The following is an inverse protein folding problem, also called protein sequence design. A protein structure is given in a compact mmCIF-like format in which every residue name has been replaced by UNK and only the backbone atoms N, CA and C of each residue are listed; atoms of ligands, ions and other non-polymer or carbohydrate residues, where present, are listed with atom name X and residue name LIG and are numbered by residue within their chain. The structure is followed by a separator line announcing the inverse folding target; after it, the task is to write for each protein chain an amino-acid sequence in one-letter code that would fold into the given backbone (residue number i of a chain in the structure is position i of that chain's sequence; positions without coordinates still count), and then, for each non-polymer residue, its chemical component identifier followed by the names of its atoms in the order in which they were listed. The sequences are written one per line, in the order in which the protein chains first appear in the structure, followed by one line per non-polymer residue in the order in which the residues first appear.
data_IF_916672664154
#
_entry.id   IF_916672664154
#
_cell.length_a   1.000
_cell.length_b   1.000
_cell.length_c   1.000
_cell.angle_alpha   90.00
_cell.angle_beta   90.00
_cell.angle_gamma   90.00
#
_symmetry.space_group_name_H-M   'P 1'
#
loop_
_entity.id
_entity.type
_entity.pdbx_description
1 polymer ?
#
# COMPACT_ATOMS: atom_id res chain seq x y z
N UNK A 1 12.93 -8.17 -23.11
CA UNK A 1 12.11 -8.38 -22.07
C UNK A 1 11.44 -9.65 -22.18
N UNK A 2 11.55 -10.34 -20.82
CA UNK A 2 10.45 -11.61 -21.20
C UNK A 2 9.94 -12.26 -19.53
N UNK A 3 9.26 -12.71 -19.13
CA UNK A 3 8.26 -13.19 -18.23
C UNK A 3 8.19 -14.59 -18.23
N UNK A 4 9.18 -15.17 -16.92
CA UNK A 4 9.49 -16.71 -16.85
C UNK A 4 9.14 -16.64 -15.49
N UNK A 5 8.69 -18.47 -15.49
CA UNK A 5 8.13 -19.03 -14.97
C UNK A 5 9.87 -19.63 -14.03
N UNK A 6 9.66 -19.43 -12.74
CA UNK A 6 10.89 -20.15 -11.56
C UNK A 6 10.51 -21.09 -10.94
N UNK A 7 9.08 -20.97 -10.55
CA UNK A 7 8.60 -22.21 -9.17
C UNK A 7 7.49 -22.15 -9.85
N UNK A 8 6.32 -23.45 -9.68
CA UNK A 8 4.97 -22.86 -9.09
C UNK A 8 4.81 -24.17 -7.96
N UNK A 9 3.72 -24.17 -7.19
CA UNK A 9 2.46 -25.03 -6.29
C UNK A 9 1.71 -24.95 -6.04
N UNK A 10 1.56 -26.25 -5.94
CA UNK A 10 -0.47 -26.46 -6.11
C UNK A 10 -0.81 -26.26 -4.80
N UNK A 11 -1.88 -25.82 -4.07
CA UNK A 11 -2.58 -24.99 -3.03
C UNK A 11 -3.64 -26.21 -2.89
N UNK A 12 -3.98 -26.76 -2.12
CA UNK A 12 -5.26 -27.39 -0.82
C UNK A 12 -6.07 -26.05 -1.00
N UNK A 13 -7.20 -26.12 -1.06
CA UNK A 13 -8.10 -25.02 -0.57
C UNK A 13 -8.25 -23.57 -1.67
N UNK A 14 -9.10 -22.79 -1.20
CA UNK A 14 -9.72 -21.70 -1.65
C UNK A 14 -8.70 -20.35 -1.45
N UNK A 15 -7.59 -19.79 -2.54
CA UNK A 15 -6.94 -18.66 -1.68
C UNK A 15 -7.78 -17.48 -2.03
N UNK A 16 -8.20 -16.89 -0.64
CA UNK A 16 -8.68 -15.17 -0.51
C UNK A 16 -7.82 -14.01 -0.91
N UNK A 17 -6.25 -14.21 -0.33
CA UNK A 17 -5.65 -13.56 -0.77
C UNK A 17 -4.14 -14.19 -0.56
N UNK A 18 -3.40 -13.16 -1.79
CA UNK A 18 -2.02 -13.34 -1.61
C UNK A 18 -0.81 -12.44 -1.49
N UNK A 19 0.03 -12.16 -0.70
CA UNK A 19 1.28 -11.31 -1.01
C UNK A 19 2.50 -12.26 -0.81
N UNK A 20 3.31 -11.30 -1.16
CA UNK A 20 5.17 -11.69 -1.60
C UNK A 20 6.06 -10.89 -0.81
N UNK A 21 6.92 -11.30 -0.41
CA UNK A 21 8.79 -10.47 0.23
C UNK A 21 9.29 -11.54 0.79
N UNK A 22 10.62 -10.90 0.77
CA UNK A 22 11.49 -11.14 1.27
C UNK A 22 12.03 -12.86 1.12
N UNK A 23 12.03 -13.28 -0.53
CA UNK A 23 11.92 -14.70 -1.16
C UNK A 23 10.77 -15.26 -0.85
N UNK A 24 9.87 -14.85 -0.29
CA UNK A 24 8.57 -15.86 0.51
C UNK A 24 7.24 -15.55 -0.25
N UNK A 25 6.27 -16.42 -0.67
CA UNK A 25 4.75 -16.09 -1.08
C UNK A 25 4.03 -16.55 0.26
N UNK A 26 2.82 -15.38 0.74
CA UNK A 26 2.07 -15.77 1.45
C UNK A 26 0.89 -15.98 1.23
N UNK A 27 -0.37 -16.83 1.63
CA UNK A 27 -1.97 -16.66 1.39
C UNK A 27 -2.77 -16.90 2.76
N UNK A 28 -4.10 -16.48 2.40
CA UNK A 28 -4.84 -16.83 3.33
C UNK A 28 -5.77 -17.60 2.05
N UNK A 29 -6.14 -18.76 3.39
CA UNK A 29 -7.22 -19.72 2.61
C UNK A 29 -8.56 -19.37 3.57
N UNK A 30 -9.77 -20.04 2.62
CA UNK A 30 -11.04 -19.39 2.79
C UNK A 30 -11.43 -19.82 4.49
N UNK A 31 -10.55 -21.52 4.94
CA UNK A 31 -11.08 -21.71 6.25
C UNK A 31 -10.10 -20.93 7.57
N UNK A 32 -9.23 -20.02 6.84
CA UNK A 32 -8.58 -19.25 7.76
C UNK A 32 -7.17 -19.34 7.70
N UNK A 33 -6.64 -20.20 7.50
CA UNK A 33 -5.42 -20.92 7.40
C UNK A 33 -4.52 -20.01 6.64
N UNK A 34 -3.10 -19.47 7.04
CA UNK A 34 -2.36 -18.48 6.30
C UNK A 34 -1.27 -19.63 5.98
N UNK A 35 -1.21 -19.79 4.97
CA UNK A 35 0.08 -20.60 4.26
C UNK A 35 1.23 -19.45 4.40
N UNK A 36 2.41 -20.22 3.75
CA UNK A 36 3.24 -19.78 2.79
C UNK A 36 4.76 -21.03 2.62
N UNK A 37 5.04 -20.03 1.29
CA UNK A 37 6.32 -21.15 -0.01
C UNK A 37 7.14 -20.04 0.45
N UNK A 38 8.25 -20.99 0.99
CA UNK A 38 9.63 -20.44 0.32
C UNK A 38 9.98 -20.64 -0.63
N UNK A 39 10.26 -19.45 -1.66
CA UNK A 39 10.88 -19.90 -2.90
C UNK A 39 12.08 -20.22 -3.14
N UNK A 40 12.86 -20.32 -2.41
CA UNK A 40 14.48 -20.92 -2.27
C UNK A 40 14.55 -22.42 -2.12
N UNK A 41 14.16 -22.47 -1.33
CA UNK A 41 13.41 -24.15 -0.98
C UNK A 41 12.52 -24.88 -1.65
N UNK A 42 11.02 -24.18 -2.00
CA UNK A 42 10.07 -25.07 -2.19
C UNK A 42 9.18 -25.50 -1.01
N UNK A 43 9.46 -24.89 0.43
CA UNK A 43 8.72 -25.63 1.40
C UNK A 43 7.51 -24.75 1.63
N UNK A 44 6.58 -25.53 1.69
CA UNK A 44 5.21 -24.80 1.76
C UNK A 44 4.74 -25.17 3.42
N UNK A 45 4.45 -23.84 4.41
CA UNK A 45 4.44 -24.66 5.37
C UNK A 45 2.80 -23.45 6.28
N UNK A 46 2.05 -24.09 7.08
CA UNK A 46 1.42 -23.41 7.30
C UNK A 46 2.37 -22.12 8.47
N UNK A 47 1.43 -21.01 8.76
CA UNK A 47 2.34 -20.04 9.09
C UNK A 47 1.47 -19.48 10.31
N UNK A 48 0.39 -19.77 10.52
CA UNK A 48 -0.59 -19.56 11.67
C UNK A 48 -2.34 -20.27 10.74
N UNK A 49 -3.38 -19.82 12.08
CA UNK A 49 -4.42 -19.98 11.58
C UNK A 49 -5.20 -18.44 12.37
N UNK A 50 -6.13 -17.80 11.63
CA UNK A 50 -6.73 -16.64 11.85
C UNK A 50 -7.87 -17.29 12.92
N UNK A 51 -8.31 -18.17 12.86
CA UNK A 51 -9.99 -18.71 13.94
C UNK A 51 -9.64 -18.38 15.02
N UNK A 52 -10.53 -17.84 15.94
CA UNK A 52 -10.53 -17.05 17.22
C UNK A 52 -11.89 -17.65 17.85
N UNK A 53 -10.92 -18.08 19.05
CA UNK A 53 -12.25 -18.40 20.29
C UNK A 53 -13.07 -17.00 20.80
N UNK A 54 -12.63 -15.84 20.23
CA UNK A 54 -12.84 -14.50 21.17
C UNK A 54 -14.34 -13.95 20.06
N UNK A 55 -15.42 -13.94 20.70
CA UNK A 55 -16.74 -13.15 19.87
C UNK A 55 -16.46 -11.68 20.26
N UNK A 56 -16.14 -11.29 18.67
CA UNK A 56 -16.61 -9.87 19.19
C UNK A 56 -17.58 -9.59 18.33
N UNK A 57 -17.95 -7.99 19.25
CA UNK A 57 -19.48 -7.60 18.49
C UNK A 57 -19.64 -6.96 16.87
N UNK A 58 -18.41 -7.21 16.46
CA UNK A 58 -18.37 -6.96 14.86
C UNK A 58 -18.18 -8.44 14.24
N UNK A 59 -17.87 -9.08 14.85
CA UNK A 59 -17.42 -10.71 14.34
C UNK A 59 -15.99 -10.93 13.80
N UNK A 60 -14.90 -9.94 14.36
CA UNK A 60 -14.07 -10.07 14.42
C UNK A 60 -13.09 -10.35 13.13
N UNK A 61 -12.05 -10.93 12.70
CA UNK A 61 -11.15 -11.13 11.35
C UNK A 61 -12.01 -12.19 10.70
N UNK A 62 -12.30 -11.43 9.32
CA UNK A 62 -13.21 -12.79 8.38
C UNK A 62 -12.06 -12.92 7.41
N UNK A 63 -12.25 -14.48 7.37
CA UNK A 63 -11.15 -14.56 6.39
C UNK A 63 -11.40 -14.44 4.85
N UNK A 64 -13.25 -14.89 4.97
CA UNK A 64 -13.96 -14.55 3.64
C UNK A 64 -14.19 -13.22 3.04
N UNK A 65 -14.10 -12.20 3.91
CA UNK A 65 -13.98 -10.42 3.41
C UNK A 65 -12.85 -10.44 2.74
N UNK A 66 -12.87 -8.94 1.77
CA UNK A 66 -11.80 -8.88 0.87
C UNK A 66 -10.69 -8.81 1.93
N UNK A 67 -9.21 -9.17 1.45
CA UNK A 67 -8.31 -9.25 2.26
C UNK A 67 -6.95 -8.92 1.84
N UNK A 68 -5.98 -8.41 2.11
CA UNK A 68 -4.06 -8.04 2.14
C UNK A 68 -3.63 -9.00 2.84
N UNK A 69 -1.96 -9.83 2.26
CA UNK A 69 -1.19 -10.53 2.82
C UNK A 69 0.06 -9.47 2.73
N UNK A 70 0.63 -9.75 3.62
CA UNK A 70 1.88 -8.47 3.70
C UNK A 70 2.89 -9.71 4.00
N UNK A 71 4.17 -9.99 3.69
CA UNK A 71 5.52 -10.39 3.97
C UNK A 71 6.77 -9.75 4.28
N UNK A 72 7.61 -10.19 5.22
CA UNK A 72 8.97 -9.30 5.28
C UNK A 72 10.12 -10.25 6.08
N UNK A 73 10.82 -10.55 6.18
CA UNK A 73 11.80 -11.30 7.34
C UNK A 73 11.66 -12.14 8.01
N UNK A 74 9.98 -13.04 7.71
CA UNK A 74 9.87 -14.00 8.86
C UNK A 74 8.78 -13.19 9.49
N UNK A 75 8.07 -12.48 9.08
CA UNK A 75 7.01 -11.41 9.63
C UNK A 75 5.73 -11.90 8.49
N UNK A 76 4.70 -12.20 8.85
CA UNK A 76 3.60 -12.32 7.82
C UNK A 76 2.07 -11.33 8.83
N UNK A 77 1.54 -10.91 7.82
CA UNK A 77 0.34 -9.95 8.65
C UNK A 77 -0.74 -10.31 7.22
N UNK A 78 -1.69 -10.32 7.81
CA UNK A 78 -3.16 -10.61 7.32
C UNK A 78 -3.76 -9.61 7.94
N UNK A 79 -4.67 -8.69 6.79
CA UNK A 79 -5.61 -8.03 7.27
C UNK A 79 -6.89 -7.87 6.32
N UNK A 80 -8.12 -7.31 6.94
CA UNK A 80 -9.51 -6.91 5.90
C UNK A 80 -9.27 -6.14 5.57
N UNK A 81 -9.15 -6.04 4.07
CA UNK A 81 -8.60 -4.28 3.57
C UNK A 81 -9.88 -3.38 3.99
N UNK A 82 -11.21 -3.94 3.97
CA UNK A 82 -12.02 -2.86 4.32
C UNK A 82 -13.15 -2.89 5.45
N UNK A 83 -12.37 -3.78 6.46
CA UNK A 83 -12.47 -4.09 7.78
C UNK A 83 -11.89 -3.50 8.87
N UNK A 84 -12.22 -3.67 9.98
CA UNK A 84 -11.21 -3.43 11.61
C UNK A 84 -9.71 -4.12 11.52
N UNK A 85 -10.22 -5.51 11.51
CA UNK A 85 -9.49 -7.04 12.11
C UNK A 85 -8.28 -7.20 11.12
N UNK A 86 -6.95 -7.40 11.88
CA UNK A 86 -5.79 -8.27 10.76
C UNK A 86 -4.81 -8.71 12.32
N UNK A 87 -3.71 -9.73 11.44
CA UNK A 87 -3.47 -10.67 12.37
C UNK A 87 -1.50 -10.13 12.12
N UNK A 88 -0.69 -10.06 12.84
CA UNK A 88 0.74 -10.37 12.22
C UNK A 88 1.21 -11.53 13.16
N UNK A 89 2.17 -12.18 12.51
CA UNK A 89 2.89 -13.38 13.18
C UNK A 89 4.00 -13.40 12.65
N UNK A 90 5.10 -13.76 13.92
CA UNK A 90 6.43 -14.17 13.37
C UNK A 90 6.91 -15.74 13.06
N UNK A 91 7.65 -16.00 12.23
CA UNK A 91 8.29 -17.43 11.88
C UNK A 91 8.88 -18.11 13.13
N UNK A 92 9.25 -16.86 14.09
CA UNK A 92 10.45 -17.65 14.71
C UNK A 92 10.23 -18.08 16.03
N UNK A 93 8.85 -17.75 16.65
CA UNK A 93 8.10 -17.91 17.87
C UNK A 93 6.56 -17.89 17.52
N UNK A 94 5.75 -18.78 18.60
CA UNK A 94 4.45 -18.88 18.12
C UNK A 94 3.78 -17.14 18.62
N UNK A 95 4.46 -16.33 18.62
CA UNK A 95 4.07 -14.60 18.62
C UNK A 95 3.13 -14.52 17.77
N UNK A 96 2.18 -14.13 18.52
CA UNK A 96 0.87 -13.35 17.44
C UNK A 96 0.47 -11.89 17.71
N UNK A 97 0.33 -11.22 17.24
CA UNK A 97 -0.24 -9.79 17.36
C UNK A 97 -1.69 -9.76 16.68
N UNK A 98 -2.62 -9.47 17.49
CA UNK A 98 -4.05 -8.89 16.65
C UNK A 98 -4.02 -7.37 16.17
N UNK A 99 -4.05 -7.17 15.26
CA UNK A 99 -4.68 -5.86 14.50
C UNK A 99 -5.64 -5.20 14.74
N UNK A 100 -6.45 -4.32 15.61
CA UNK A 100 -7.65 -3.32 15.08
C UNK A 100 -7.95 -1.96 15.11
N UNK A 101 -8.49 -1.50 13.79
CA UNK A 101 -8.43 -0.06 13.80
C UNK A 101 -9.91 0.19 14.27
N UNK A 102 -10.12 2.00 14.21
CA UNK A 102 -11.68 2.25 14.49
C UNK A 102 -12.65 1.98 13.33
N UNK A 103 -13.80 2.00 13.25
CA UNK A 103 -14.50 1.67 12.37
C UNK A 103 -14.93 2.72 11.30
N UNK A 104 -14.27 3.72 11.32
CA UNK A 104 -14.88 5.18 10.73
C UNK A 104 -14.16 5.51 9.44
N UNK A 105 -15.24 5.11 8.36
CA UNK A 105 -15.14 4.80 6.79
C UNK A 105 -14.61 3.65 6.09
N UNK A 106 -13.88 2.83 7.13
CA UNK A 106 -13.52 1.62 6.94
C UNK A 106 -14.02 1.18 5.40
N UNK A 107 -15.00 0.99 4.75
CA UNK A 107 -15.58 0.29 4.07
C UNK A 107 -14.98 1.15 2.40
N UNK A 108 -14.38 2.20 2.84
CA UNK A 108 -13.90 2.95 1.76
C UNK A 108 -12.59 3.38 1.35
N UNK A 109 -11.76 2.72 2.89
CA UNK A 109 -10.66 2.73 2.99
C UNK A 109 -9.86 1.46 3.20
N UNK A 110 -8.74 1.54 2.32
CA UNK A 110 -8.01 -0.16 2.25
C UNK A 110 -7.28 0.01 3.67
N UNK A 111 -6.77 -0.99 4.19
CA UNK A 111 -6.02 -1.10 5.56
C UNK A 111 -4.80 -0.37 5.83
N UNK A 112 -4.72 0.79 6.38
CA UNK A 112 -3.06 1.01 6.06
C UNK A 112 -2.24 0.01 6.72
N UNK A 113 -1.58 -0.80 6.21
CA UNK A 113 -0.49 -1.43 6.37
C UNK A 113 0.79 -1.82 5.61
N UNK A 114 1.80 -1.78 6.10
CA UNK A 114 3.19 -1.81 5.76
C UNK A 114 4.38 -2.58 6.45
N UNK A 115 5.79 -3.01 6.16
CA UNK A 115 6.81 -3.35 6.72
C UNK A 115 7.78 -2.73 5.83
N UNK A 116 8.80 -2.35 7.10
CA UNK A 116 9.98 -1.91 6.61
C UNK A 116 11.13 -2.20 7.21
N UNK A 117 12.27 -1.89 6.88
CA UNK A 117 13.42 -2.51 7.70
C UNK A 117 14.23 -1.07 7.87
N UNK A 118 14.45 -1.31 9.42
CA UNK A 118 15.43 0.26 9.72
C UNK A 118 16.70 -0.48 10.60
N UNK A 119 17.56 -0.23 10.59
CA UNK A 119 18.53 -0.49 11.70
C UNK A 119 18.93 -1.88 11.82
N UNK A 120 18.55 -2.65 10.58
CA UNK A 120 19.01 -3.86 10.77
C UNK A 120 17.97 -4.97 11.51
N UNK A 121 16.65 -4.11 11.67
CA UNK A 121 15.29 -5.06 12.18
C UNK A 121 14.01 -4.21 11.69
N UNK A 122 12.80 -5.40 11.73
CA UNK A 122 11.50 -5.32 11.16
C UNK A 122 10.68 -4.23 11.82
N UNK A 123 9.88 -3.34 11.03
CA UNK A 123 8.96 -2.28 11.94
C UNK A 123 7.86 -2.71 10.85
N UNK A 124 6.71 -1.88 11.41
CA UNK A 124 5.48 -2.29 11.07
C UNK A 124 4.78 -0.76 10.75
N UNK A 125 3.73 -0.69 10.01
CA UNK A 125 2.96 0.63 10.02
C UNK A 125 1.64 0.11 9.89
N UNK A 126 0.88 0.37 10.93
CA UNK A 126 -0.36 0.02 10.70
C UNK A 126 -1.74 1.00 10.98
N UNK A 127 -2.76 0.99 10.58
CA UNK A 127 -3.90 1.88 10.94
C UNK A 127 -4.29 1.54 12.60
N UNK A 128 -4.58 2.26 13.55
CA UNK A 128 -5.52 2.66 14.62
C UNK A 128 -6.55 3.55 14.34
N UNK A 129 -6.48 4.34 13.37
CA UNK A 129 -7.88 5.16 13.18
C UNK A 129 -7.59 5.65 12.17
N UNK A 130 -8.64 6.30 11.37
CA UNK A 130 -8.84 6.82 9.90
C UNK A 130 -7.75 7.51 9.87
N UNK A 131 -7.52 8.82 10.27
CA UNK A 131 -6.59 9.70 10.88
C UNK A 131 -5.38 9.26 11.54
N UNK A 132 -4.87 8.10 12.20
CA UNK A 132 -4.10 8.03 12.61
C UNK A 132 -3.01 6.29 12.55
N UNK A 133 -1.85 6.29 12.06
CA UNK A 133 -1.16 5.36 11.61
C UNK A 133 -0.56 5.22 12.66
N UNK A 134 0.15 3.89 13.33
CA UNK A 134 1.14 3.69 14.36
C UNK A 134 2.45 2.99 13.27
N UNK A 135 3.76 2.98 14.22
CA UNK A 135 4.52 2.41 14.03
C UNK A 135 5.41 1.71 14.88
N UNK A 136 5.60 0.50 14.99
CA UNK A 136 6.45 -0.29 15.74
C UNK A 136 7.38 -1.32 15.44
N UNK A 137 8.12 -1.04 16.54
CA UNK A 137 9.76 -2.21 16.05
C UNK A 137 9.28 -3.51 16.64
N UNK A 138 8.98 -4.58 15.54
CA UNK A 138 8.74 -5.89 15.63
C UNK A 138 9.21 -6.92 16.38
N UNK A 139 10.55 -6.51 16.00
CA UNK A 139 11.88 -7.23 17.23
C UNK A 139 11.50 -7.14 18.60
N UNK A 140 11.56 -5.24 18.99
CA UNK A 140 11.66 -5.47 20.34
C UNK A 140 10.29 -5.39 20.98
N UNK A 141 9.32 -5.75 20.02
CA UNK A 141 7.68 -5.78 20.32
C UNK A 141 6.99 -4.65 21.18
N UNK A 142 7.49 -3.09 20.36
CA UNK A 142 6.94 -1.80 21.18
C UNK A 142 6.61 -0.99 19.95
N UNK A 143 5.43 -0.30 20.32
CA UNK A 143 5.07 1.09 19.72
C UNK A 143 5.80 1.87 19.95
N UNK A 144 6.74 2.84 18.29
CA UNK A 144 7.47 4.25 18.39
C UNK A 144 6.46 5.14 18.96
N UNK A 145 5.63 5.23 18.25
CA UNK A 145 4.55 6.14 18.05
C UNK A 145 3.20 6.45 18.85
N UNK A 146 3.55 5.56 19.98
CA UNK A 146 2.34 6.00 20.80
C UNK A 146 1.93 6.92 20.98
N UNK A 147 2.82 8.15 21.24
CA UNK A 147 2.47 9.50 21.58
C UNK A 147 2.14 10.21 20.59
N UNK A 148 1.95 9.89 19.38
CA UNK A 148 2.18 10.43 18.32
C UNK A 148 0.65 11.54 18.07
N UNK A 149 0.92 12.51 17.70
CA UNK A 149 -0.54 13.37 17.96
C UNK A 149 -1.07 13.45 16.34
N UNK A 150 -2.39 13.39 16.51
CA UNK A 150 -3.08 13.73 15.36
C UNK A 150 -3.49 14.78 14.97
N UNK A 151 -2.08 15.62 15.02
CA UNK A 151 -2.30 16.93 14.59
C UNK A 151 -1.09 17.68 14.01
N UNK A 152 -1.12 18.15 12.88
CA UNK A 152 -0.12 18.06 11.72
C UNK A 152 0.82 19.72 12.35
N UNK A 153 2.06 19.19 11.89
CA UNK A 153 3.08 20.76 12.91
C UNK A 153 2.74 22.50 12.00
N UNK A 154 2.55 22.79 13.08
CA UNK A 154 1.97 24.20 12.82
C UNK A 154 0.67 24.37 12.63
N UNK A 155 -0.35 23.29 13.40
CA UNK A 155 -1.40 23.59 13.17
C UNK A 155 -2.36 24.28 14.56
N UNK A 156 -1.20 25.06 15.67
CA UNK A 156 -1.56 25.36 16.38
C UNK A 156 -1.06 27.11 15.85
N UNK A 157 -0.61 27.05 15.10
CA UNK A 157 -0.39 28.53 14.24
C UNK A 157 -1.39 28.99 13.30
N UNK A 158 -1.73 27.87 12.94
CA UNK A 158 -3.03 27.93 11.91
C UNK A 158 -4.15 28.48 12.39
N UNK A 159 -4.28 27.54 13.98
CA UNK A 159 -5.66 27.85 14.05
C UNK A 159 -5.72 29.57 14.89
N UNK A 160 -4.19 29.90 15.29
CA UNK A 160 -4.59 31.38 16.55
C UNK A 160 -5.10 32.23 15.22
N UNK A 161 -4.39 32.02 13.83
CA UNK A 161 -4.35 32.96 12.49
C UNK A 161 -5.46 33.34 12.25
N UNK A 162 -6.45 32.12 12.21
CA UNK A 162 -7.81 31.38 11.52
C UNK A 162 -8.34 32.57 12.49
N UNK A 163 -8.68 32.11 13.66
CA UNK A 163 -9.63 33.38 14.54
C UNK A 163 -9.16 34.25 15.13
N UNK A 164 -7.93 34.86 14.48
CA UNK A 164 -7.45 36.34 14.40
C UNK A 164 -8.09 36.84 13.22
N UNK A 165 -8.36 36.58 12.44
CA UNK A 165 -8.98 36.92 10.69
C UNK A 165 -10.54 36.79 10.93
N UNK A 166 -11.16 35.45 11.71
CA UNK A 166 -12.65 35.71 11.98
C UNK A 166 -12.85 35.75 13.28
N UNK A 167 -12.73 37.32 13.47
CA UNK A 167 -13.51 37.52 15.00
C UNK A 167 -14.50 36.79 14.91
N UNK A 168 -15.63 36.38 14.61
CA UNK A 168 -17.37 36.33 14.48
C UNK A 168 -17.64 35.14 14.82
N UNK A 169 -16.24 33.95 14.15
CA UNK A 169 -16.68 32.91 14.41
C UNK A 169 -16.83 32.22 15.59
N UNK A 170 -17.27 31.07 15.76
CA UNK A 170 -17.60 29.93 16.88
C UNK A 170 -16.18 29.53 16.80
N UNK A 171 -15.60 30.00 17.95
CA UNK A 171 -13.76 29.27 18.18
C UNK A 171 -13.72 27.84 18.73
N UNK A 172 -13.20 27.18 18.04
CA UNK A 172 -12.91 25.66 18.71
C UNK A 172 -11.84 26.13 19.44
N UNK A 173 -11.94 25.26 20.92
CA UNK A 173 -10.24 24.84 21.60
C UNK A 173 -9.11 24.55 21.47
N UNK A 174 -9.05 23.59 20.55
CA UNK A 174 -8.28 23.04 19.71
C UNK A 174 -8.12 23.18 18.26
N UNK A 175 -7.24 23.29 17.69
CA UNK A 175 -6.58 23.03 16.41
C UNK A 175 -7.67 21.62 15.75
N UNK A 176 -7.98 21.71 14.89
CA UNK A 176 -8.88 20.62 13.87
C UNK A 176 -7.61 19.56 14.22
N UNK A 177 -8.06 18.16 13.92
CA UNK A 177 -7.17 17.25 13.91
C UNK A 177 -6.74 16.91 12.32
N UNK A 178 -5.55 16.44 11.92
CA UNK A 178 -5.46 15.80 10.56
C UNK A 178 -6.57 15.26 10.02
N UNK A 179 -6.85 15.84 8.96
CA UNK A 179 -7.98 15.81 8.21
C UNK A 179 -7.42 14.83 6.54
N UNK A 180 -6.97 13.48 6.76
CA UNK A 180 -6.63 12.89 6.30
C UNK A 180 -7.18 10.96 6.52
N UNK A 181 -7.81 10.54 5.47
CA UNK A 181 -7.82 8.73 5.54
C UNK A 181 -6.73 8.53 4.77
N UNK A 182 -5.66 7.87 5.87
CA UNK A 182 -4.58 6.87 5.73
C UNK A 182 -5.05 5.52 4.88
N UNK A 183 -4.60 5.83 3.71
CA UNK A 183 -5.02 3.83 2.88
C UNK A 183 -3.94 3.24 2.45
N UNK A 184 -3.78 2.42 1.81
CA UNK A 184 -2.71 1.20 1.52
C UNK A 184 -1.43 2.30 1.47
N UNK A 185 -0.45 1.41 2.20
CA UNK A 185 1.00 1.96 2.70
C UNK A 185 2.05 1.34 1.72
N UNK A 186 2.65 1.99 1.21
CA UNK A 186 3.69 1.66 0.28
C UNK A 186 5.02 2.11 1.06
N UNK A 187 6.45 1.44 1.16
CA UNK A 187 7.72 2.08 1.62
C UNK A 187 8.67 1.74 0.63
N UNK A 188 9.40 3.32 0.43
CA UNK A 188 10.59 3.00 -0.65
C UNK A 188 11.70 2.04 0.04
N UNK A 189 12.33 1.34 -1.18
CA UNK A 189 13.23 0.50 -0.82
C UNK A 189 14.06 0.26 0.36
N UNK A 190 15.00 1.48 0.94
CA UNK A 190 16.06 1.62 1.78
C UNK A 190 14.70 2.23 3.28
N UNK A 191 13.75 2.10 2.85
CA UNK A 191 12.63 2.00 4.23
C UNK A 191 12.27 3.64 4.91
N UNK A 192 13.22 4.88 4.32
CA UNK A 192 13.79 5.70 4.53
C UNK A 192 12.20 6.77 4.46
N UNK A 193 11.27 6.52 3.77
CA UNK A 193 9.92 7.10 3.69
C UNK A 193 8.73 5.87 3.51
N UNK A 194 8.09 6.48 3.97
CA UNK A 194 6.71 5.51 3.88
C UNK A 194 5.48 6.47 2.45
N UNK A 195 4.92 6.40 1.92
CA UNK A 195 3.58 6.86 1.07
C UNK A 195 2.13 6.01 1.84
N UNK A 196 1.42 6.81 1.92
CA UNK A 196 -0.02 6.23 2.33
C UNK A 196 -1.06 7.30 0.53
N UNK A 197 -1.61 5.64 0.11
CA UNK A 197 -2.39 6.13 -0.91
C UNK A 197 -3.78 6.19 -0.42
N UNK A 198 -3.91 7.75 0.36
CA UNK A 198 -5.37 7.92 1.09
C UNK A 198 -6.11 8.92 0.19
N UNK A 199 -7.15 9.66 1.16
CA UNK A 199 -7.80 10.37 0.75
C UNK A 199 -8.37 11.79 1.64
N UNK A 200 -8.72 12.53 1.48
CA UNK A 200 -9.46 13.76 2.30
C UNK A 200 -11.00 13.96 1.63
N UNK A 201 -11.83 14.51 2.58
CA UNK A 201 -12.80 14.74 2.25
C UNK A 201 -13.59 15.14 0.78
N UNK A 202 -14.43 15.18 0.77
CA UNK A 202 -14.69 15.66 -0.99
C UNK A 202 -14.84 14.26 -2.02
N UNK A 203 -14.14 13.10 -1.51
CA UNK A 203 -13.79 12.00 -1.99
C UNK A 203 -11.96 12.51 -3.09
N UNK A 204 -11.37 13.12 -2.75
CA UNK A 204 -10.11 13.25 -3.31
C UNK A 204 -8.99 12.42 -2.92
N UNK A 205 -8.38 11.85 -3.72
CA UNK A 205 -7.29 10.85 -3.75
C UNK A 205 -6.40 12.19 -3.18
N UNK A 206 -5.47 11.66 -2.25
CA UNK A 206 -4.06 12.61 -2.01
C UNK A 206 -3.24 10.52 -1.53
N UNK A 207 -2.50 11.06 -1.88
CA UNK A 207 -0.69 10.39 -2.04
C UNK A 207 -0.10 10.37 -1.19
N UNK A 208 0.13 10.80 -0.31
CA UNK A 208 0.86 11.27 0.47
C UNK A 208 2.41 10.48 1.48
N UNK A 209 3.25 11.86 1.39
CA UNK A 209 4.48 10.50 1.92
C UNK A 209 5.17 11.53 3.30
N UNK A 210 5.68 10.27 4.10
CA UNK A 210 6.34 10.87 5.42
C UNK A 210 7.76 9.76 5.13
N UNK A 211 8.35 11.32 5.99
CA UNK A 211 9.83 10.51 6.19
C UNK A 211 9.79 9.77 7.74
N UNK A 212 9.84 8.72 7.51
CA UNK A 212 10.50 7.49 7.84
C UNK A 212 10.44 7.76 9.72
N UNK A 213 11.54 8.17 9.87
CA UNK A 213 12.47 8.92 10.87
C UNK A 213 11.99 10.09 11.45
N UNK A 214 11.24 11.28 11.05
CA UNK A 214 10.81 12.23 11.78
C UNK A 214 9.14 11.64 12.29
N UNK A 215 8.50 10.78 11.31
CA UNK A 215 7.41 10.48 11.62
C UNK A 215 7.24 9.57 12.97
N UNK A 216 8.26 8.58 13.57
CA UNK A 216 8.95 8.21 14.76
C UNK A 216 9.12 9.23 15.56
N UNK A 217 10.03 10.21 15.43
CA UNK A 217 10.67 10.90 16.68
C UNK A 217 9.59 12.22 16.81
N UNK A 218 8.87 12.97 15.91
CA UNK A 218 8.47 14.22 16.07
C UNK A 218 6.93 13.76 16.44
N UNK A 219 6.72 14.47 17.69
CA UNK A 219 4.99 14.17 18.32
C UNK A 219 3.98 14.68 16.79
N UNK A 220 4.22 15.58 16.12
CA UNK A 220 3.03 15.99 15.56
C UNK A 220 3.51 15.47 13.84
N UNK A 221 2.41 15.39 13.24
CA UNK A 221 2.84 15.16 11.70
C UNK A 221 3.25 15.82 10.76
N UNK A 222 4.43 15.66 9.96
CA UNK A 222 4.94 16.43 8.93
C UNK A 222 4.47 15.13 7.99
N UNK A 223 3.76 15.71 6.67
CA UNK A 223 3.70 15.09 5.37
C UNK A 223 3.86 16.18 4.11
N UNK A 224 4.25 15.25 2.79
CA UNK A 224 4.12 16.14 2.01
C UNK A 224 3.23 15.57 0.93
N UNK A 225 2.61 16.31 0.13
CA UNK A 225 1.72 15.71 -0.95
C UNK A 225 2.40 15.60 -1.89
N UNK A 226 2.53 14.35 -2.65
CA UNK A 226 3.14 14.08 -3.50
C UNK A 226 1.73 14.06 -4.94
N UNK A 227 0.71 13.62 -4.47
CA UNK A 227 -0.73 14.20 -5.43
C UNK A 227 -1.74 14.37 -5.15
N UNK A 228 -2.39 14.91 -5.75
CA UNK A 228 -3.74 14.94 -5.00
C UNK A 228 -4.50 15.07 -6.45
N UNK A 229 -5.99 14.21 -6.82
CA UNK A 229 -6.87 14.27 -7.66
C UNK A 229 -8.24 13.80 -7.15
N UNK A 230 -8.93 13.45 -8.88
CA UNK A 230 -10.53 13.05 -8.50
C UNK A 230 -10.64 11.99 -7.97
N UNK A 231 -10.04 11.27 -8.02
CA UNK A 231 -10.62 9.42 -7.57
C UNK A 231 -10.46 8.47 -6.48
N UNK A 232 -11.06 8.30 -5.75
CA UNK A 232 -11.09 7.71 -4.63
C UNK A 232 -10.35 6.55 -4.86
N UNK A 233 -9.22 5.42 -4.08
CA UNK A 233 -8.77 4.52 -4.52
C UNK A 233 -7.47 4.35 -5.23
N UNK A 234 -6.78 5.47 -5.47
CA UNK A 234 -5.41 5.45 -6.31
C UNK A 234 -4.52 4.95 -5.89
N UNK A 235 -3.63 3.71 -6.32
CA UNK A 235 -2.42 3.52 -6.04
C UNK A 235 -1.19 4.22 -6.34
N UNK A 236 -0.15 4.56 -6.07
CA UNK A 236 1.15 5.00 -6.32
C UNK A 236 2.34 3.91 -5.81
N UNK A 237 3.23 3.72 -6.21
CA UNK A 237 4.76 3.17 -5.66
C UNK A 237 5.97 3.96 -5.93
N UNK A 238 7.10 3.66 -4.83
CA UNK A 238 8.30 4.19 -4.64
C UNK A 238 8.74 3.91 -6.41
N UNK A 239 9.64 4.52 -6.93
CA UNK A 239 10.32 4.07 -8.37
C UNK A 239 11.98 5.12 -7.82
N UNK A 240 12.50 4.32 -7.01
CA UNK A 240 13.45 4.33 -5.91
C UNK A 240 13.32 4.81 -4.79
N UNK A 241 14.49 5.58 -4.08
CA UNK A 241 14.24 6.01 -2.76
C UNK A 241 13.60 7.31 -2.79
N UNK A 242 13.47 8.27 -3.94
CA UNK A 242 13.14 9.95 -3.74
C UNK A 242 11.85 10.49 -4.89
N UNK A 243 11.16 9.14 -5.94
CA UNK A 243 10.18 9.48 -6.82
C UNK A 243 9.18 8.60 -6.43
N UNK A 244 8.10 8.77 -6.71
CA UNK A 244 6.58 7.78 -6.82
C UNK A 244 6.07 7.73 -8.22
N UNK A 245 5.05 7.18 -8.32
CA UNK A 245 4.90 6.49 -10.13
C UNK A 245 3.37 6.72 -9.34
N UNK A 246 2.92 7.33 -10.62
CA UNK A 246 1.39 7.79 -9.83
C UNK A 246 0.35 7.06 -11.81
N UNK A 247 -0.81 6.31 -11.73
CA UNK A 247 -1.55 6.37 -12.46
C UNK A 247 -2.68 7.58 -12.59
N UNK A 248 -2.66 8.36 -13.39
CA UNK A 248 -3.04 9.62 -13.89
C UNK A 248 -4.41 9.30 -14.90
N UNK A 249 -5.20 9.68 -15.11
CA UNK A 249 -6.34 10.21 -16.09
C UNK A 249 -6.30 11.87 -16.32
N UNK A 250 -5.94 12.13 -17.50
CA UNK A 250 -5.56 13.67 -17.55
C UNK A 250 -6.68 14.32 -17.92
N UNK A 251 -6.90 15.50 -17.46
CA UNK A 251 -8.14 16.12 -17.64
C UNK A 251 -7.90 17.01 -19.29
N UNK A 252 -9.45 17.03 -19.50
CA UNK A 252 -9.90 17.38 -20.72
C UNK A 252 -9.29 18.66 -21.33
N UNK A 253 -9.07 19.37 -20.25
CA UNK A 253 -8.25 20.83 -20.32
C UNK A 253 -7.07 20.70 -20.44
N UNK A 254 -6.65 19.79 -20.16
CA UNK A 254 -4.73 19.98 -20.17
C UNK A 254 -4.64 19.44 -21.46
N UNK A 255 -5.30 18.51 -22.41
CA UNK A 255 -5.16 18.36 -23.75
C UNK A 255 -5.41 19.54 -24.95
N UNK A 256 -6.37 19.74 -24.79
CA UNK A 256 -7.15 20.79 -26.19
C UNK A 256 -8.09 20.25 -26.84
N UNK A 257 -9.12 19.51 -26.40
CA UNK A 257 -9.55 18.38 -26.57
C UNK A 257 -10.22 18.56 -27.47
N UNK A 258 -10.61 18.19 -28.85
CA UNK A 258 -11.61 19.02 -30.19
C UNK A 258 -12.50 17.73 -30.16
N UNK A 259 -12.54 16.74 -29.50
CA UNK A 259 -14.03 15.88 -29.26
C UNK A 259 -13.71 14.77 -29.64
N UNK A 260 -12.69 14.55 -30.88
CA UNK A 260 -12.63 12.82 -31.59
C UNK A 260 -11.77 11.64 -30.80
N UNK A 261 -10.96 11.97 -29.99
CA UNK A 261 -10.20 10.55 -29.62
C UNK A 261 -9.99 10.22 -27.67
N UNK A 262 -10.04 9.08 -27.43
CA UNK A 262 -10.28 9.17 -25.75
C UNK A 262 -8.61 9.62 -25.26
N UNK A 263 -9.12 10.38 -24.33
CA UNK A 263 -7.68 10.63 -23.77
C UNK A 263 -6.84 9.19 -22.98
N UNK A 264 -5.86 8.98 -23.17
CA UNK A 264 -4.87 7.72 -22.54
C UNK A 264 -4.59 8.22 -21.13
N UNK A 265 -4.97 7.40 -20.70
CA UNK A 265 -4.09 7.20 -18.90
C UNK A 265 -2.66 7.38 -19.30
N UNK A 266 -2.50 7.63 -18.32
CA UNK A 266 -0.73 7.89 -18.02
C UNK A 266 -0.24 7.48 -16.46
N UNK A 267 1.00 7.07 -16.71
CA UNK A 267 1.94 7.08 -15.52
C UNK A 267 2.76 8.04 -15.44
N UNK A 268 2.76 8.80 -14.08
CA UNK A 268 3.49 9.87 -14.21
C UNK A 268 4.11 9.57 -12.81
N UNK A 269 5.28 10.45 -13.18
CA UNK A 269 6.67 10.35 -11.81
C UNK A 269 6.51 11.76 -11.56
N UNK A 270 6.38 11.61 -9.53
CA UNK A 270 6.44 12.62 -9.09
C UNK A 270 7.66 12.54 -8.07
N UNK A 271 8.03 13.58 -7.99
CA UNK A 271 9.19 13.87 -6.32
C UNK A 271 8.25 13.75 -5.30
N UNK A 272 9.32 13.65 -4.36
CA UNK A 272 8.28 13.81 -2.95
C UNK A 272 7.73 14.94 -2.33
N UNK A 273 7.99 15.52 -2.90
CA UNK A 273 7.33 17.16 -2.92
C UNK A 273 6.59 17.62 -3.88
N UNK A 274 6.03 16.66 -4.85
CA UNK A 274 4.64 16.81 -5.62
C UNK A 274 5.15 17.82 -7.02
N UNK A 275 6.57 17.83 -7.48
CA UNK A 275 7.20 17.93 -9.06
C UNK A 275 6.72 17.14 -9.70
N UNK A 276 6.15 17.03 -10.92
CA UNK A 276 5.63 16.39 -11.82
C UNK A 276 7.64 16.32 -12.50
N UNK A 277 7.87 15.07 -12.64
CA UNK A 277 9.52 14.70 -12.83
C UNK A 277 9.01 13.76 -14.82
N UNK A 278 8.36 13.30 -14.57
CA UNK A 278 8.32 12.29 -16.25
C UNK A 278 6.61 12.07 -16.03
N UNK A 279 6.10 11.96 -17.25
CA UNK A 279 5.26 11.32 -17.93
C UNK A 279 4.99 10.10 -19.09
N UNK A 280 3.96 8.71 -19.06
CA UNK A 280 4.32 7.99 -20.05
C UNK A 280 2.75 7.99 -20.31
N UNK A 281 2.39 8.10 -21.74
CA UNK A 281 1.04 7.46 -21.82
C UNK A 281 1.13 6.17 -22.39
N UNK A 282 -0.33 5.54 -21.67
CA UNK A 282 -0.38 4.11 -22.15
C UNK A 282 -1.95 3.74 -22.67
N UNK A 283 -1.79 4.24 -23.74
CA UNK A 283 -3.62 4.24 -25.20
C UNK A 283 -3.78 2.66 -24.83
N UNK A 284 -5.10 2.78 -24.84
CA UNK A 284 -6.07 1.27 -24.49
C UNK A 284 -5.86 0.89 -23.31
N UNK A 285 -4.94 1.27 -22.46
CA UNK A 285 -4.86 0.60 -20.97
C UNK A 285 -5.49 1.89 -19.69
N UNK A 286 -6.93 0.91 -19.29
CA UNK A 286 -7.46 1.56 -18.20
C UNK A 286 -7.16 1.33 -16.63
N UNK A 287 -6.35 2.08 -15.89
CA UNK A 287 -5.22 2.17 -14.60
C UNK A 287 -5.78 2.61 -13.92
N UNK A 288 -7.49 2.76 -13.58
CA UNK A 288 -7.86 3.67 -12.44
C UNK A 288 -7.66 2.38 -11.25
N UNK A 289 -7.75 0.79 -11.80
CA UNK A 289 -7.65 -0.05 -10.66
C UNK A 289 -6.09 -0.75 -10.85
N UNK A 290 -5.29 -0.12 -11.44
CA UNK A 290 -3.87 -0.85 -11.54
C UNK A 290 -3.14 -0.92 -10.13
N UNK A 291 -2.23 -1.77 -10.48
CA UNK A 291 -1.18 -2.11 -9.19
C UNK A 291 -0.18 -1.81 -9.85
N UNK A 292 0.79 -1.13 -8.86
CA UNK A 292 2.00 -1.21 -9.21
C UNK A 292 2.81 -1.30 -8.36
N UNK A 293 4.39 -1.79 -8.94
CA UNK A 293 5.73 -1.75 -8.44
C UNK A 293 6.67 -1.14 -9.00
N UNK A 294 7.78 -1.11 -8.06
CA UNK A 294 9.21 -0.97 -8.90
C UNK A 294 10.35 -1.84 -8.36
N UNK A 295 11.19 -1.85 -9.88
CA UNK A 295 12.18 -2.35 -9.23
C UNK A 295 13.57 -2.44 -10.45
N UNK A 296 14.83 -2.20 -10.25
CA UNK A 296 15.50 -1.66 -10.95
C UNK A 296 15.34 -0.62 -12.32
N UNK A 297 14.73 0.41 -11.67
CA UNK A 297 14.19 1.91 -12.68
C UNK A 297 13.10 1.68 -13.76
N UNK A 298 12.48 0.46 -13.45
CA UNK A 298 11.18 -0.02 -13.96
C UNK A 298 9.83 -0.23 -13.15
N UNK A 299 9.13 0.79 -14.00
CA UNK A 299 7.61 0.67 -13.11
C UNK A 299 6.78 -0.20 -13.59
N UNK A 300 6.33 -1.36 -13.42
CA UNK A 300 5.51 -2.53 -13.57
C UNK A 300 3.86 -2.14 -13.05
N UNK A 301 2.82 -2.55 -14.01
CA UNK A 301 1.70 -2.07 -14.05
C UNK A 301 0.94 -3.27 -14.28
N UNK A 302 -0.29 -3.65 -13.41
CA UNK A 302 -0.87 -5.04 -13.68
C UNK A 302 -3.07 -4.57 -13.26
N UNK A 303 -3.28 -5.26 -13.80
CA UNK A 303 -4.47 -5.71 -13.29
C UNK A 303 -5.49 -6.17 -14.33
N UNK A 304 -6.61 -6.73 -14.09
CA UNK A 304 -7.73 -7.52 -14.81
C UNK A 304 -8.20 -6.87 -15.89
N UNK A 305 -7.86 -5.59 -16.11
CA UNK A 305 -8.72 -4.88 -16.90
C UNK A 305 -7.45 -4.90 -18.54
N UNK A 306 -6.14 -4.65 -18.39
CA UNK A 306 -5.48 -4.66 -19.23
C UNK A 306 -3.92 -5.64 -19.09
N UNK A 307 -4.29 -6.51 -18.09
CA UNK A 307 -3.26 -7.51 -18.16
C UNK A 307 -1.80 -6.68 -17.29
N UNK A 308 -0.85 -6.86 -18.14
CA UNK A 308 0.63 -6.12 -17.29
C UNK A 308 1.23 -5.50 -18.23
N UNK A 309 2.11 -4.48 -17.82
CA UNK A 309 3.07 -3.70 -18.50
C UNK A 309 3.94 -3.59 -17.88
N UNK A 310 5.47 -3.27 -18.14
CA UNK A 310 6.52 -2.64 -18.00
C UNK A 310 6.92 -1.28 -18.76
N UNK A 311 7.00 -0.25 -18.04
CA UNK A 311 7.37 1.40 -18.29
C UNK A 311 8.63 1.81 -17.63
N UNK A 312 9.87 2.14 -18.92
CA UNK A 312 10.79 2.78 -18.69
C UNK A 312 10.69 4.16 -18.69
N UNK A 313 10.97 5.14 -17.39
CA UNK A 313 10.92 6.41 -17.68
C UNK A 313 12.12 7.15 -17.88
N UNK A 314 13.36 6.04 -18.47
CA UNK A 314 14.44 7.19 -18.94
C UNK A 314 13.98 6.89 -20.15
N UNK A 315 13.72 6.00 -21.16
CA UNK A 315 12.98 6.25 -22.39
C UNK A 315 12.35 6.63 -22.91
N UNK A 316 11.05 6.86 -21.56
CA UNK A 316 9.35 7.40 -21.47
C UNK A 316 8.60 6.57 -22.71
N UNK A 317 9.27 5.05 -22.30
CA UNK A 317 8.00 4.14 -23.24
C UNK A 317 7.89 3.03 -22.31
N UNK A 318 6.67 2.26 -23.05
CA UNK A 318 5.97 1.20 -22.23
C UNK A 318 7.35 0.04 -23.34
N UNK A 319 8.09 -0.68 -22.47
CA UNK A 319 9.22 -1.57 -22.41
C UNK A 319 8.83 -3.16 -22.75
N UNK A 320 7.40 -3.70 -22.13
CA UNK A 320 6.94 -4.91 -22.20
C UNK A 320 5.40 -4.35 -22.00
N UNK A 321 4.70 -5.89 -22.51
CA UNK A 321 3.16 -5.47 -22.50
C UNK A 321 2.96 -7.40 -23.11
N UNK A 322 1.69 -7.37 -22.05
CA UNK A 322 0.99 -8.72 -21.99
C UNK A 322 0.08 -8.53 -21.03
N UNK A 323 -1.11 -9.10 -21.99
CA UNK A 323 -2.55 -8.62 -22.17
C UNK A 323 -3.51 -9.92 -21.24
N UNK A 324 -2.34 -11.34 -21.29
CA UNK A 324 -3.16 -12.46 -20.34
C UNK A 324 -2.62 -12.52 -18.93
N UNK A 325 -1.00 -11.99 -18.77
CA UNK A 325 -0.29 -12.50 -17.67
C UNK A 325 -1.07 -10.80 -16.52
N UNK A 326 -1.40 -11.31 -15.68
CA UNK A 326 -1.82 -10.49 -14.25
C UNK A 326 -1.80 -11.35 -12.78
N UNK A 327 -0.25 -10.85 -12.57
CA UNK A 327 0.11 -11.06 -10.67
C UNK A 327 -1.04 -10.70 -9.62
N UNK A 328 -1.09 -11.43 -8.97
CA UNK A 328 -1.95 -11.00 -7.63
C UNK A 328 -0.81 -10.49 -6.22
N UNK A 329 0.14 -10.69 -6.64
CA UNK A 329 1.00 -10.18 -5.45
C UNK A 329 2.79 -9.70 -6.32
N UNK A 330 3.51 -8.99 -5.98
CA UNK A 330 4.81 -8.41 -6.20
C UNK A 330 6.05 -8.53 -5.11
N UNK A 331 6.98 -9.26 -5.29
CA UNK A 331 8.17 -9.38 -3.71
C UNK A 331 9.17 -8.35 -4.90
N UNK A 332 9.41 -6.94 -4.28
CA UNK A 332 10.05 -5.96 -4.31
C UNK A 332 11.54 -6.53 -4.16
N UNK A 333 11.67 -7.25 -2.76
CA UNK A 333 13.27 -7.70 -2.84
C UNK A 333 14.07 -8.40 -4.32
N UNK A 334 12.79 -9.01 -4.36
CA UNK A 334 13.64 -10.35 -5.18
C UNK A 334 13.24 -9.83 -6.90
N UNK A 335 12.21 -8.92 -7.05
CA UNK A 335 11.97 -8.57 -8.61
C UNK A 335 10.83 -9.89 -9.01
N UNK A 336 10.29 -10.65 -8.01
CA UNK A 336 9.00 -11.57 -8.16
C UNK A 336 7.62 -11.29 -8.74
N UNK A 337 7.14 -11.60 -9.25
CA UNK A 337 5.67 -11.66 -9.56
C UNK A 337 5.12 -13.08 -9.04
N UNK A 338 3.83 -12.61 -8.62
CA UNK A 338 3.29 -13.87 -7.77
C UNK A 338 2.18 -14.45 -8.37
N UNK A 339 1.65 -15.65 -9.68
CA UNK A 339 0.48 -15.47 -9.62
C UNK A 339 -0.48 -16.82 -8.94
N UNK A 340 -1.64 -16.43 -8.84
CA UNK A 340 -2.51 -17.58 -7.98
C UNK A 340 -3.95 -17.85 -9.04
N UNK A 341 -3.77 -19.06 -9.64
CA UNK A 341 -4.62 -19.43 -11.10
C UNK A 341 -4.95 -20.67 -10.68
N UNK A 342 -6.20 -21.37 -10.65
CA UNK A 342 -6.45 -22.48 -10.90
C UNK A 342 -6.31 -23.31 -9.60
N UNK A 343 -6.25 -22.69 -8.18
CA UNK A 343 -5.30 -23.90 -7.38
C UNK A 343 -4.05 -23.58 -7.13
N UNK A 344 -2.96 -23.28 -8.18
CA UNK A 344 -1.77 -23.28 -8.04
C UNK A 344 -1.24 -21.36 -7.91
N UNK A 345 0.19 -21.95 -7.43
CA UNK A 345 0.78 -20.19 -7.55
C UNK A 345 1.98 -20.32 -8.14
N UNK A 346 2.15 -19.67 -9.07
CA UNK A 346 3.43 -19.28 -9.98
C UNK A 346 4.42 -18.39 -9.64
N UNK A 347 5.88 -18.25 -9.59
CA UNK A 347 6.30 -17.39 -9.25
C UNK A 347 6.99 -17.08 -10.44
N UNK A 348 7.03 -15.89 -11.16
CA UNK A 348 7.71 -15.09 -12.08
C UNK A 348 8.75 -14.34 -12.04
N UNK A 349 9.62 -14.57 -13.23
CA UNK A 349 10.67 -13.34 -13.29
C UNK A 349 10.59 -12.45 -14.52
N UNK A 350 11.15 -11.35 -14.59
CA UNK A 350 11.17 -10.42 -15.88
C UNK A 350 12.60 -10.28 -15.97
N UNK A 351 12.88 -11.19 -16.90
CA UNK A 351 14.56 -10.95 -17.49
C UNK A 351 14.78 -10.64 -18.91
#
# INVERSE_FOLDING_TARGET
MELKEIMSCAVNGEIRAIGAGSGRAAWLLSDGAVMSLDCGTGAVVMTFDTAEEVNYDDGGFDANAPSAVYVKDGYTAVVNRFGRHGWVSSDDDDWRIRLMRDSYQIAHTDYPMGFFRRDGKVHMIFGEAWNHVQIADLTARRVLTAAKSRVTEGAEERHIAYYRDHEEANKLLWPSEYDYFYGRIRVSPDGAHFLSCGWVWGAFDALVAYETGDFIENPRIRESVVFAGEHMSRNGCFCGNDAVAVPVKPDIDDYGYDGGDEIPWEVRLYSLDGEELAAVSLPGMNLAKAYLASVNGLVYLWGSEFGFAAVDFRSGEVVYRDEEFCPAAFDEDNGWFVTAEDGVIGIWTME
#
